data_IF_118729418449
#
_entry.id   IF_118729418449
#
_cell.length_a   1.000
_cell.length_b   1.000
_cell.length_c   1.000
_cell.angle_alpha   90.00
_cell.angle_beta   90.00
_cell.angle_gamma   90.00
#
_symmetry.space_group_name_H-M   'P 1'
#
loop_
_entity.id
_entity.type
_entity.pdbx_description
1 polymer ?
#
# COMPACT_ATOMS: atom_id res chain seq x y z
N UNK A 1 -10.90 -13.89 6.06
CA UNK A 1 -10.20 -12.66 5.09
C UNK A 1 -10.16 -12.13 6.26
N UNK A 2 -9.16 -11.36 6.63
CA UNK A 2 -8.86 -10.57 7.84
C UNK A 2 -8.75 -9.07 7.71
N UNK A 3 -8.81 -8.51 6.39
CA UNK A 3 -9.55 -7.02 5.82
C UNK A 3 -10.62 -7.18 5.22
N UNK A 4 -11.68 -7.26 5.68
CA UNK A 4 -13.17 -7.26 4.56
C UNK A 4 -14.03 -5.82 5.64
N UNK A 5 -14.59 -5.30 4.47
CA UNK A 5 -15.92 -4.34 4.28
C UNK A 5 -17.16 -5.24 3.63
N UNK A 6 -17.82 -5.18 4.06
CA UNK A 6 -19.68 -5.49 3.44
C UNK A 6 -20.27 -4.44 3.64
N UNK A 7 -20.88 -4.34 2.64
CA UNK A 7 -22.37 -3.20 2.32
C UNK A 7 -23.63 -3.94 2.24
N UNK A 8 -24.85 -3.38 2.98
CA UNK A 8 -26.11 -3.50 2.58
C UNK A 8 -26.06 -5.25 3.30
N UNK A 9 -24.96 -5.77 3.71
CA UNK A 9 -25.18 -7.45 4.30
C UNK A 9 -24.84 -7.37 5.86
N UNK A 10 -25.45 -7.91 6.83
CA UNK A 10 -25.66 -8.01 7.96
C UNK A 10 -24.44 -9.18 8.43
N UNK A 11 -23.25 -8.47 8.13
CA UNK A 11 -22.91 -9.87 8.65
C UNK A 11 -22.43 -10.08 10.68
N UNK A 12 -22.78 -11.72 10.48
CA UNK A 12 -22.64 -11.90 12.62
C UNK A 12 -21.32 -11.71 13.06
N UNK A 13 -20.08 -11.61 12.04
CA UNK A 13 -18.55 -11.03 12.83
C UNK A 13 -18.34 -9.87 12.73
N UNK A 14 -19.06 -8.56 12.43
CA UNK A 14 -18.83 -7.71 12.07
C UNK A 14 -19.03 -7.05 13.70
N UNK A 15 -17.52 -5.87 14.38
CA UNK A 15 -17.52 -5.35 15.32
C UNK A 15 -18.33 -4.11 15.55
N UNK A 16 -18.40 -3.36 14.12
CA UNK A 16 -18.56 -1.75 13.76
C UNK A 16 -19.37 -2.12 12.64
N UNK A 17 -21.02 -1.61 12.99
CA UNK A 17 -21.65 -1.21 11.90
C UNK A 17 -21.96 0.16 11.72
N UNK A 18 -22.12 0.44 10.88
CA UNK A 18 -21.99 2.37 10.87
C UNK A 18 -23.32 2.24 9.41
N UNK A 19 -24.00 3.42 9.65
CA UNK A 19 -24.52 3.77 8.37
C UNK A 19 -23.73 5.57 8.00
N UNK A 20 -23.87 5.04 6.67
CA UNK A 20 -23.22 6.54 5.90
C UNK A 20 -24.32 7.30 5.62
N UNK A 21 -23.53 8.03 4.93
CA UNK A 21 -24.29 9.64 4.88
C UNK A 21 -25.38 9.06 3.79
N UNK A 22 -25.08 8.50 3.00
CA UNK A 22 -26.21 8.12 1.75
C UNK A 22 -27.15 6.76 2.58
N UNK A 23 -26.83 6.36 3.43
CA UNK A 23 -28.21 5.36 4.22
C UNK A 23 -27.94 3.70 4.24
N UNK A 24 -26.35 3.72 3.48
CA UNK A 24 -26.30 2.42 3.67
C UNK A 24 -25.94 2.15 4.58
N UNK A 25 -25.96 0.36 5.02
CA UNK A 25 -25.37 0.08 6.23
C UNK A 25 -23.92 -0.88 6.33
N UNK A 26 -23.00 -1.08 6.81
CA UNK A 26 -21.83 -0.68 6.54
C UNK A 26 -20.96 -1.90 8.01
N UNK A 27 -20.38 -2.58 7.47
CA UNK A 27 -19.95 -3.90 8.63
C UNK A 27 -18.62 -3.56 7.93
N UNK A 28 -17.88 -3.62 9.17
CA UNK A 28 -16.11 -3.71 8.89
C UNK A 28 -15.37 -4.80 9.71
N UNK A 29 -14.37 -5.32 9.39
CA UNK A 29 -14.09 -6.67 9.95
C UNK A 29 -12.58 -5.85 11.06
N UNK A 30 -12.70 -6.70 12.24
CA UNK A 30 -11.61 -6.07 13.29
C UNK A 30 -10.60 -5.62 13.08
N UNK A 31 -9.81 -6.73 12.34
CA UNK A 31 -8.26 -6.43 11.55
C UNK A 31 -8.36 -4.68 11.06
N UNK A 32 -9.32 -5.04 9.74
CA UNK A 32 -10.01 -3.32 9.18
C UNK A 32 -9.91 -2.19 9.58
N UNK A 33 -11.01 -2.52 10.82
CA UNK A 33 -11.17 -1.12 11.82
C UNK A 33 -10.13 -0.91 12.80
N UNK A 34 -8.97 -1.70 13.02
CA UNK A 34 -8.03 -1.59 14.07
C UNK A 34 -6.74 -1.16 13.00
N UNK A 35 -6.49 -1.19 11.71
CA UNK A 35 -5.83 -0.89 10.91
C UNK A 35 -5.95 0.55 10.07
N UNK A 36 -7.58 1.09 10.46
CA UNK A 36 -7.78 2.12 9.78
C UNK A 36 -7.47 3.12 11.07
N UNK A 37 -7.95 2.99 12.16
CA UNK A 37 -7.89 3.50 13.59
C UNK A 37 -6.37 4.11 13.43
N UNK A 38 -5.30 2.72 13.59
CA UNK A 38 -3.82 3.28 13.51
C UNK A 38 -3.64 4.02 12.57
N UNK A 39 -4.03 4.62 11.34
CA UNK A 39 -3.95 5.23 10.23
C UNK A 39 -4.74 6.54 10.33
N UNK A 40 -5.63 6.79 11.65
CA UNK A 40 -6.32 7.58 11.48
C UNK A 40 -7.24 7.89 11.24
N UNK A 41 -7.71 6.96 9.62
CA UNK A 41 -9.25 6.91 9.08
C UNK A 41 -10.11 6.53 9.61
N UNK A 42 -11.23 7.52 9.37
CA UNK A 42 -12.57 7.29 10.01
C UNK A 42 -13.23 6.11 9.31
N UNK A 43 -14.00 4.85 10.14
CA UNK A 43 -14.16 3.70 9.33
C UNK A 43 -15.45 4.46 8.65
N UNK A 44 -16.34 5.66 9.17
CA UNK A 44 -17.17 6.25 8.39
C UNK A 44 -16.73 6.77 6.78
N UNK A 45 -15.84 7.99 6.32
CA UNK A 45 -15.17 7.79 5.96
C UNK A 45 -14.79 6.78 4.76
N UNK A 46 -13.96 6.28 5.44
CA UNK A 46 -13.71 4.90 4.46
C UNK A 46 -14.59 3.88 3.80
N UNK A 47 -16.17 4.21 4.41
CA UNK A 47 -16.90 3.18 4.31
C UNK A 47 -17.79 4.38 2.79
N UNK A 48 -17.88 5.47 3.26
CA UNK A 48 -18.40 6.73 2.27
C UNK A 48 -16.97 6.67 0.89
N UNK A 49 -15.78 6.43 0.53
CA UNK A 49 -14.90 6.01 -0.25
C UNK A 49 -15.12 4.60 -1.24
N UNK A 50 -15.30 3.53 -0.17
CA UNK A 50 -15.72 2.13 -0.59
C UNK A 50 -17.00 2.70 -1.83
N UNK A 51 -17.76 2.86 -1.28
CA UNK A 51 -19.32 3.86 -2.12
C UNK A 51 -19.29 4.02 -3.09
N UNK A 52 -18.55 5.30 -3.07
CA UNK A 52 -17.91 6.31 -4.19
C UNK A 52 -17.19 5.15 -5.34
N UNK A 53 -16.36 4.23 -5.01
CA UNK A 53 -15.69 3.43 -5.95
C UNK A 53 -16.65 2.67 -6.64
N UNK A 54 -17.81 1.87 -5.65
CA UNK A 54 -18.69 0.58 -6.42
C UNK A 54 -19.37 1.70 -7.56
N UNK A 55 -20.00 2.87 -7.16
CA UNK A 55 -20.69 3.66 -7.90
C UNK A 55 -20.06 4.05 -9.48
N UNK A 56 -18.94 4.19 -9.24
CA UNK A 56 -18.28 4.80 -10.49
C UNK A 56 -18.01 3.82 -11.10
N UNK A 57 -17.89 2.22 -10.84
CA UNK A 57 -17.88 0.90 -11.50
C UNK A 57 -16.24 1.28 -11.91
N UNK A 58 -15.21 1.03 -11.80
CA UNK A 58 -14.00 1.26 -12.41
C UNK A 58 -13.34 0.33 -11.63
N UNK A 59 -12.17 0.37 -12.36
CA UNK A 59 -10.88 -1.09 -11.85
C UNK A 59 -10.10 -0.11 -10.87
N UNK A 60 -9.99 1.47 -10.97
CA UNK A 60 -8.94 2.61 -10.21
C UNK A 60 -10.20 3.27 -9.88
N UNK A 61 -10.05 3.81 -8.36
CA UNK A 61 -10.46 4.72 -8.07
C UNK A 61 -9.65 5.59 -7.11
N UNK A 62 -9.60 6.69 -7.10
CA UNK A 62 -8.45 7.67 -6.09
C UNK A 62 -9.22 8.95 -5.78
N UNK A 63 -9.24 9.26 -4.28
CA UNK A 63 -9.56 10.55 -3.18
C UNK A 63 -8.33 10.74 -2.33
N UNK A 64 -8.64 12.00 -1.64
CA UNK A 64 -7.95 12.94 -0.90
C UNK A 64 -8.43 12.46 0.28
N UNK A 65 -7.90 12.54 1.46
CA UNK A 65 -7.72 12.51 2.90
C UNK A 65 -6.88 13.45 3.45
N UNK A 66 -6.75 13.71 4.99
CA UNK A 66 -5.96 14.36 6.01
C UNK A 66 -4.59 13.09 5.41
N UNK A 67 -3.59 14.13 6.19
CA UNK A 67 -2.23 13.23 5.80
C UNK A 67 -2.24 12.70 7.02
N UNK A 68 -1.63 11.37 6.29
CA UNK A 68 -1.62 9.56 7.75
C UNK A 68 -0.38 10.23 8.87
N UNK A 69 -0.64 9.51 10.18
CA UNK A 69 0.40 9.44 11.08
C UNK A 69 1.94 8.91 10.40
N UNK A 70 3.01 9.65 9.93
CA UNK A 70 4.12 9.02 9.47
C UNK A 70 4.60 8.29 10.24
N UNK A 71 4.63 7.00 10.02
CA UNK A 71 5.88 6.21 11.14
C UNK A 71 7.45 6.65 11.01
N UNK A 72 7.85 6.17 12.36
CA UNK A 72 9.64 6.33 12.28
C UNK A 72 10.17 5.76 10.70
N UNK A 73 11.14 6.09 10.24
CA UNK A 73 11.21 6.00 9.22
C UNK A 73 11.67 7.08 8.06
N UNK A 74 11.76 6.56 6.62
CA UNK A 74 11.32 7.65 5.89
C UNK A 74 10.21 8.60 6.04
N UNK A 75 10.37 9.92 5.66
CA UNK A 75 8.96 10.96 5.69
C UNK A 75 8.19 10.50 4.95
N UNK A 76 8.59 9.96 3.47
CA UNK A 76 7.50 9.26 2.38
C UNK A 76 7.51 7.89 2.81
N UNK A 77 5.95 7.77 3.03
CA UNK A 77 5.31 6.82 3.05
C UNK A 77 4.41 6.42 2.38
N UNK A 78 4.23 4.82 2.39
CA UNK A 78 3.12 4.21 1.20
C UNK A 78 2.46 3.15 2.03
N UNK A 79 1.23 2.97 2.49
CA UNK A 79 0.66 1.63 3.13
C UNK A 79 0.21 0.84 1.93
N UNK A 80 0.13 -0.52 1.56
CA UNK A 80 -0.47 -1.35 0.92
C UNK A 80 -1.78 -2.06 1.71
N UNK A 81 -2.70 -2.58 1.79
CA UNK A 81 -3.44 -3.05 1.97
C UNK A 81 -4.18 -3.94 1.26
N UNK A 82 -4.35 -5.06 1.55
CA UNK A 82 -5.40 -6.36 0.31
C UNK A 82 -6.80 -6.25 1.42
N UNK A 83 -7.71 -6.04 0.29
CA UNK A 83 -9.12 -5.70 1.16
C UNK A 83 -10.08 -6.78 0.40
N UNK A 84 -11.07 -7.04 1.11
CA UNK A 84 -12.23 -7.92 0.12
C UNK A 84 -13.69 -6.81 0.62
N UNK A 85 -14.32 -6.70 -0.36
CA UNK A 85 -15.58 -5.85 -0.49
C UNK A 85 -16.48 -6.75 -0.63
N UNK A 86 -17.85 -6.88 0.02
CA UNK A 86 -19.04 -7.72 -0.15
C UNK A 86 -20.19 -6.35 -0.39
N UNK A 87 -20.65 -6.97 -1.71
CA UNK A 87 -21.86 -6.30 -1.89
C UNK A 87 -22.51 -6.21 -3.05
N UNK A 88 -24.05 -6.43 -2.74
CA UNK A 88 -25.32 -6.72 -4.11
C UNK A 88 -24.78 -8.61 -3.97
N UNK A 89 -24.41 -9.00 -3.14
CA UNK A 89 -23.45 -10.69 -3.78
C UNK A 89 -22.52 -11.01 -4.38
N UNK A 90 -22.11 -9.93 -4.53
CA UNK A 90 -20.38 -9.81 -5.46
C UNK A 90 -20.04 -9.35 -4.40
N UNK A 91 -18.24 -10.38 -4.11
CA UNK A 91 -16.99 -10.59 -3.66
C UNK A 91 -15.89 -10.07 -4.61
N UNK A 92 -15.41 -8.47 -4.00
CA UNK A 92 -14.28 -8.16 -4.93
C UNK A 92 -13.18 -8.06 -3.93
N UNK A 93 -11.85 -8.35 -4.98
CA UNK A 93 -10.91 -8.66 -4.29
C UNK A 93 -10.07 -7.52 -4.59
N UNK A 94 -9.35 -6.83 -3.14
CA UNK A 94 -8.63 -5.45 -3.95
C UNK A 94 -7.38 -4.99 -3.47
N UNK A 95 -6.65 -3.99 -3.84
CA UNK A 95 -5.65 -2.99 -3.23
C UNK A 95 -6.76 -1.97 -2.65
N UNK A 96 -6.43 -1.84 -1.25
CA UNK A 96 -6.26 -0.23 -0.88
C UNK A 96 -4.95 0.22 -0.81
N UNK A 97 -4.55 1.58 -1.28
CA UNK A 97 -3.41 1.88 -1.28
C UNK A 97 -3.36 3.67 -1.03
N UNK A 98 -2.64 3.61 0.25
CA UNK A 98 -2.48 5.37 1.08
C UNK A 98 -0.87 5.77 0.93
N UNK A 99 -1.13 6.78 0.03
CA UNK A 99 0.35 7.26 -0.50
C UNK A 99 0.24 9.02 0.60
N UNK A 100 1.45 8.82 1.09
CA UNK A 100 1.52 10.09 2.34
C UNK A 100 1.89 10.96 1.44
N UNK A 101 1.60 12.25 1.22
CA UNK A 101 2.27 13.74 0.11
C UNK A 101 2.43 14.84 1.13
N UNK A 102 3.45 14.21 2.48
CA UNK A 102 3.54 15.29 3.62
C UNK A 102 1.82 15.97 4.16
N UNK A 103 1.39 16.73 3.57
CA UNK A 103 0.11 17.89 4.28
C UNK A 103 -1.02 17.23 3.84
N UNK A 104 -1.31 16.27 2.71
CA UNK A 104 -2.32 15.46 2.49
C UNK A 104 -1.45 13.92 2.56
N UNK A 105 -3.29 13.25 1.93
CA UNK A 105 -2.81 11.86 1.55
C UNK A 105 -3.88 11.04 0.45
N UNK A 106 -3.25 10.46 -0.40
CA UNK A 106 -4.33 10.20 -1.58
C UNK A 106 -4.50 8.18 -0.55
N UNK A 107 -5.82 7.79 -1.20
CA UNK A 107 -6.80 6.98 -0.88
C UNK A 107 -6.59 6.50 -2.39
N UNK A 108 -5.96 5.17 -2.98
CA UNK A 108 -6.35 4.40 -3.93
C UNK A 108 -6.75 2.92 -3.88
N UNK A 109 -8.15 2.60 -4.38
CA UNK A 109 -8.32 1.74 -4.79
C UNK A 109 -8.53 1.29 -5.73
N UNK A 110 -8.16 -0.18 -6.25
CA UNK A 110 -7.40 -0.62 -7.62
C UNK A 110 -7.83 -2.04 -7.61
N UNK A 111 -8.19 -2.80 -8.49
CA UNK A 111 -8.06 -3.99 -8.92
C UNK A 111 -6.37 -4.74 -9.05
N UNK A 112 -5.96 -5.84 -8.42
CA UNK A 112 -4.99 -6.30 -8.51
C UNK A 112 -4.04 -6.81 -9.93
N UNK A 113 -5.39 -6.67 -11.11
CA UNK A 113 -4.37 -7.21 -12.04
C UNK A 113 -3.90 -5.36 -12.67
N UNK A 114 -4.16 -4.52 -12.25
CA UNK A 114 -3.36 -3.09 -12.99
C UNK A 114 -2.20 -2.51 -11.67
N UNK A 115 -2.21 -3.23 -11.00
CA UNK A 115 -1.51 -3.29 -10.27
C UNK A 115 -0.48 -2.06 -10.41
N UNK A 116 0.54 -2.83 -11.57
CA UNK A 116 1.50 -2.38 -12.00
C UNK A 116 1.51 -0.32 -12.43
N UNK A 117 0.11 -0.21 -12.76
CA UNK A 117 -0.29 1.65 -11.95
C UNK A 117 0.17 2.53 -11.13
N UNK A 118 -0.03 1.17 -10.12
CA UNK A 118 0.21 1.88 -8.72
C UNK A 118 1.47 1.93 -8.31
N UNK A 119 2.17 1.22 -8.78
CA UNK A 119 3.70 0.71 -8.99
C UNK A 119 4.28 1.81 -9.28
N UNK A 120 3.79 2.31 -10.63
CA UNK A 120 4.42 3.35 -11.54
C UNK A 120 3.77 4.82 -11.02
N UNK A 121 3.25 5.30 -10.14
CA UNK A 121 2.89 5.81 -9.29
C UNK A 121 3.44 6.36 -8.45
N UNK A 122 3.72 4.80 -7.43
CA UNK A 122 4.74 5.67 -6.27
C UNK A 122 6.00 5.62 -6.15
N UNK A 123 6.72 4.84 -7.61
CA UNK A 123 8.26 4.88 -7.90
C UNK A 123 8.28 6.12 -8.36
N UNK A 124 7.00 6.95 -9.17
CA UNK A 124 7.71 8.48 -10.04
C UNK A 124 7.57 9.23 -8.57
N UNK A 125 6.59 9.35 -7.42
CA UNK A 125 6.75 9.87 -6.61
C UNK A 125 8.12 10.04 -5.92
N UNK A 126 7.77 8.58 -5.76
CA UNK A 126 9.40 8.11 -4.89
C UNK A 126 10.87 8.79 -5.12
N UNK A 127 11.13 9.09 -6.45
CA UNK A 127 11.83 9.38 -7.45
C UNK A 127 12.38 10.85 -7.57
N UNK A 128 11.20 11.59 -6.93
CA UNK A 128 11.69 12.89 -6.75
C UNK A 128 11.73 13.20 -5.15
N UNK A 129 11.92 12.22 -4.11
CA UNK A 129 12.47 11.87 -3.05
C UNK A 129 13.54 11.22 -2.36
N UNK A 130 13.85 11.80 -1.26
CA UNK A 130 15.67 11.05 -0.90
C UNK A 130 14.92 9.72 -0.47
N UNK A 131 14.01 9.16 0.19
CA UNK A 131 13.52 8.08 0.19
C UNK A 131 12.14 8.13 0.40
N UNK A 132 11.40 6.42 0.10
CA UNK A 132 9.93 6.21 0.27
C UNK A 132 9.49 4.75 1.20
N UNK A 133 9.38 5.02 2.05
CA UNK A 133 8.88 3.06 2.70
C UNK A 133 7.89 2.98 2.15
N UNK A 134 7.53 1.88 1.48
CA UNK A 134 6.47 1.25 1.49
C UNK A 134 6.06 0.12 2.43
N UNK A 135 4.89 0.10 3.12
CA UNK A 135 4.53 -0.90 4.10
C UNK A 135 3.62 -1.91 4.06
N UNK A 136 3.28 -3.55 4.25
CA UNK A 136 2.14 -3.99 3.96
C UNK A 136 1.70 -4.46 5.41
N UNK A 137 0.70 -4.94 6.20
CA UNK A 137 0.43 -6.39 6.85
C UNK A 137 0.88 -7.72 7.06
N UNK A 138 1.08 -7.79 5.83
CA UNK A 138 1.89 -8.80 5.69
C UNK A 138 2.53 -8.90 4.25
N UNK A 139 3.84 -9.97 4.10
CA UNK A 139 4.58 -9.61 2.79
C UNK A 139 3.91 -10.16 1.47
N UNK A 140 3.31 -9.71 1.24
CA UNK A 140 2.50 -9.74 -0.25
C UNK A 140 3.42 -9.73 -1.36
N UNK A 141 3.91 -11.05 -1.78
CA UNK A 141 4.87 -11.17 -2.71
C UNK A 141 4.71 -10.79 -4.05
N UNK A 142 3.57 -10.73 -4.18
CA UNK A 142 3.04 -9.87 -5.91
C UNK A 142 3.54 -8.82 -5.83
N UNK A 143 2.94 -7.70 -4.40
CA UNK A 143 3.12 -6.23 -4.49
C UNK A 143 4.66 -5.97 -4.70
N UNK A 144 5.02 -7.02 -3.63
CA UNK A 144 6.89 -6.67 -4.17
C UNK A 144 7.45 -6.56 -5.30
N UNK A 145 7.24 -8.07 -5.97
CA UNK A 145 8.15 -8.52 -7.54
C UNK A 145 7.41 -7.62 -8.85
N UNK A 146 6.36 -6.83 -8.50
CA UNK A 146 5.74 -5.64 -9.45
C UNK A 146 5.91 -4.97 -9.08
N UNK A 147 6.35 -4.30 -8.11
CA UNK A 147 7.21 -3.53 -7.67
C UNK A 147 8.76 -3.15 -8.37
N UNK A 148 9.37 -4.29 -8.31
CA UNK A 148 10.38 -4.49 -8.97
C UNK A 148 10.45 -4.46 -9.86
N UNK A 149 9.77 -5.11 -11.01
CA UNK A 149 9.77 -5.06 -12.62
C UNK A 149 8.92 -3.80 -12.55
N UNK A 150 8.04 -3.21 -12.17
CA UNK A 150 8.22 -1.59 -12.76
C UNK A 150 9.40 -0.53 -12.44
N UNK A 151 9.54 -0.71 -11.12
CA UNK A 151 11.30 -0.28 -11.10
C UNK A 151 12.24 -0.48 -12.27
N UNK A 152 12.66 -1.77 -12.82
CA UNK A 152 13.35 -1.96 -13.92
C UNK A 152 13.25 -1.56 -15.52
N UNK A 153 12.01 -1.52 -15.22
CA UNK A 153 11.06 -0.72 -16.65
C UNK A 153 11.09 1.23 -16.73
N UNK A 154 11.06 1.30 -15.69
CA UNK A 154 11.57 2.82 -15.24
C UNK A 154 12.80 3.19 -15.17
N UNK A 155 13.49 3.31 -14.52
CA UNK A 155 15.03 3.23 -14.41
C UNK A 155 16.19 2.56 -15.10
N UNK A 156 15.39 1.96 -15.42
CA UNK A 156 16.75 0.92 -16.12
C UNK A 156 17.52 0.59 -15.09
N UNK A 157 18.16 -0.89 -15.14
CA UNK A 157 18.71 -1.70 -14.22
C UNK A 157 20.41 -2.08 -14.28
N UNK A 158 21.13 -1.55 -14.05
CA UNK A 158 22.64 -1.85 -13.69
C UNK A 158 23.28 -3.37 -12.77
N UNK A 159 22.15 -3.08 -11.66
CA UNK A 159 21.90 -4.59 -10.51
C UNK A 159 20.77 -4.85 -9.88
N UNK A 160 20.38 -5.99 -10.38
CA UNK A 160 19.72 -6.80 -9.54
C UNK A 160 19.98 -8.36 -8.96
N UNK A 161 19.97 -8.52 -7.80
CA UNK A 161 20.22 -9.39 -6.78
C UNK A 161 20.15 -9.78 -5.62
N UNK A 162 20.48 -11.15 -5.37
CA UNK A 162 20.19 -10.61 -3.58
C UNK A 162 21.55 -11.06 -2.74
N UNK A 163 21.78 -9.80 -2.01
CA UNK A 163 22.43 -9.53 -0.59
C UNK A 163 22.64 -10.02 0.29
N UNK A 164 23.41 -10.18 1.50
CA UNK A 164 23.55 -9.98 2.27
C UNK A 164 24.16 -11.68 3.03
N UNK A 165 24.39 -11.86 4.02
CA UNK A 165 25.07 -13.16 4.50
C UNK A 165 23.69 -13.78 5.60
N UNK A 166 23.92 -13.28 7.17
CA UNK A 166 22.61 -13.58 7.58
C UNK A 166 21.10 -12.92 7.68
N UNK A 167 20.91 -11.44 6.89
CA UNK A 167 19.72 -11.10 6.50
C UNK A 167 19.78 -11.24 4.94
N UNK A 168 18.96 -11.26 4.65
CA UNK A 168 19.02 -11.34 2.82
C UNK A 168 17.95 -10.12 2.77
N UNK A 169 18.55 -9.74 1.45
CA UNK A 169 17.90 -8.50 0.67
C UNK A 169 18.00 -8.37 -0.51
N UNK A 170 16.66 -8.45 -1.30
CA UNK A 170 16.40 -8.28 -3.27
C UNK A 170 16.86 -6.93 -3.47
N UNK A 171 17.72 -6.70 -4.28
CA UNK A 171 17.76 -5.00 -4.67
C UNK A 171 17.79 -4.87 -6.07
N UNK A 172 17.06 -3.58 -6.33
CA UNK A 172 17.05 -3.48 -8.03
C UNK A 172 18.26 -2.10 -7.75
N UNK A 173 19.26 -1.63 -8.45
CA UNK A 173 19.64 -0.56 -8.51
C UNK A 173 20.40 0.12 -10.12
N UNK A 174 19.49 1.38 -10.00
CA UNK A 174 20.19 1.98 -11.42
C UNK A 174 21.40 2.57 -10.91
N UNK A 175 21.86 3.14 -12.31
CA UNK A 175 23.02 3.58 -12.92
C UNK A 175 23.11 4.71 -11.50
N UNK A 176 22.09 5.60 -11.32
CA UNK A 176 22.30 6.83 -10.26
C UNK A 176 21.78 6.75 -8.96
N UNK A 177 22.39 5.36 -8.41
CA UNK A 177 22.34 5.01 -7.27
C UNK A 177 21.01 5.39 -6.59
N UNK A 178 19.80 4.95 -7.13
CA UNK A 178 18.23 4.48 -6.79
C UNK A 178 18.60 2.97 -6.65
N UNK A 179 17.74 3.18 -5.44
CA UNK A 179 17.99 1.49 -5.25
C UNK A 179 16.07 1.17 -4.70
N UNK A 180 16.11 0.18 -5.25
CA UNK A 180 14.66 -0.62 -4.66
C UNK A 180 15.39 -1.57 -3.46
N UNK A 181 14.91 -1.71 -2.47
CA UNK A 181 15.64 -2.81 -1.37
C UNK A 181 14.73 -3.30 -0.36
N UNK A 182 14.25 -4.97 -0.83
CA UNK A 182 13.57 -5.50 0.29
C UNK A 182 14.19 -6.41 1.13
N UNK A 183 13.69 -6.09 2.22
CA UNK A 183 14.42 -7.35 3.28
C UNK A 183 13.57 -8.79 3.17
N UNK A 184 13.96 -9.89 2.72
CA UNK A 184 13.17 -11.05 2.06
C UNK A 184 12.13 -11.50 3.14
N UNK A 185 11.21 -11.56 2.81
CA UNK A 185 10.25 -11.87 3.72
C UNK A 185 9.61 -10.55 4.78
N UNK A 186 9.86 -9.51 4.70
CA UNK A 186 9.70 -8.33 5.76
C UNK A 186 8.09 -8.05 4.80
N UNK A 187 7.49 -6.95 5.35
CA UNK A 187 6.68 -5.97 5.56
C UNK A 187 6.36 -5.06 4.96
N UNK A 188 7.97 -4.39 4.97
CA UNK A 188 8.10 -3.67 4.26
C UNK A 188 9.27 -3.28 2.94
N UNK A 189 9.27 -2.42 1.87
CA UNK A 189 9.82 -2.17 0.43
C UNK A 189 10.37 -0.89 0.96
N UNK A 190 11.65 -0.44 0.73
CA UNK A 190 12.20 0.61 0.72
C UNK A 190 12.27 1.17 -0.63
N UNK A 191 12.45 2.70 -1.07
CA UNK A 191 12.90 2.82 -2.54
C UNK A 191 14.00 4.32 -1.69
N UNK A 192 15.65 3.82 -2.16
CA UNK A 192 16.57 4.78 -1.50
C UNK A 192 17.02 5.52 -2.74
N UNK A 193 17.44 6.69 -2.88
CA UNK A 193 18.32 7.50 -3.66
C UNK A 193 19.85 7.84 -3.10
N UNK A 194 20.91 7.73 -4.05
CA UNK A 194 22.11 7.50 -3.29
C UNK A 194 22.50 6.13 -2.92
N UNK A 195 21.85 5.56 -2.97
CA UNK A 195 22.09 3.74 -2.38
C UNK A 195 23.45 3.51 -2.47
N UNK A 196 24.01 3.34 -1.57
CA UNK A 196 25.89 2.63 -1.33
C UNK A 196 25.69 1.70 -0.86
N UNK A 197 26.20 0.19 -1.22
CA UNK A 197 25.62 -1.36 -1.51
C UNK A 197 26.74 -1.34 0.05
N UNK A 198 27.98 -0.88 0.64
CA UNK A 198 28.98 -0.97 1.19
C UNK A 198 28.91 -0.12 2.62
N UNK A 199 27.74 0.57 2.75
CA UNK A 199 27.53 1.08 3.64
C UNK A 199 26.33 0.36 4.26
N UNK A 200 25.08 0.28 3.69
CA UNK A 200 24.26 -0.61 4.04
C UNK A 200 24.36 -1.85 4.65
N UNK A 201 25.40 -2.95 3.96
CA UNK A 201 25.63 -4.03 4.36
C UNK A 201 26.45 -4.05 6.13
N UNK A 202 27.24 -2.97 6.24
CA UNK A 202 27.78 -2.65 7.53
C UNK A 202 26.61 -2.24 8.67
N UNK A 203 26.06 -1.50 8.63
CA UNK A 203 24.86 -0.95 9.62
C UNK A 203 23.61 -2.63 9.72
N UNK A 204 23.60 -3.18 9.11
CA UNK A 204 22.84 -4.14 9.41
C UNK A 204 23.38 -5.69 9.82
N UNK A 205 24.13 -5.70 9.98
CA UNK A 205 25.44 -6.35 10.31
C UNK A 205 25.96 -6.41 12.01
#
# INVERSE_FOLDING_TARGET
MLFEISLDILTPNSEKKIITDSGHIVSISTALNKELNDLRISPKTFAEIVLNFLEENTKIYSTYIHALPVKKGCKYYSRIIDIWINYSSEFKHLFLILINYDEISEVLILDPQIFEMAADKLLSYASSKDCMEVSMPYPYKFVVFETFNTFKKKFGTEFEGIIGKNEKYLIAMDKSSKALVWKIESTKLDYLKNFQSDKYIQQIS
#
